data_IF_072826925265
#
_entry.id   IF_072826925265
#
_cell.length_a   1.000
_cell.length_b   1.000
_cell.length_c   1.000
_cell.angle_alpha   90.00
_cell.angle_beta   90.00
_cell.angle_gamma   90.00
#
_symmetry.space_group_name_H-M   'P 1'
#
loop_
_entity.id
_entity.type
_entity.pdbx_description
1 polymer ?
#
# COMPACT_ATOMS: atom_id res chain seq x y z
N UNK A 1 -21.95 8.97 3.06
CA UNK A 1 -20.39 9.23 3.71
C UNK A 1 -19.64 8.51 2.95
N UNK A 2 -18.74 8.53 2.51
CA UNK A 2 -17.75 7.39 2.02
C UNK A 2 -16.45 7.57 3.02
N UNK A 3 -15.54 6.32 3.24
CA UNK A 3 -14.66 6.35 4.07
C UNK A 3 -13.52 5.56 3.45
N UNK A 4 -11.73 5.69 4.01
CA UNK A 4 -11.23 5.69 2.81
C UNK A 4 -9.96 5.12 4.42
N UNK A 5 -8.96 4.05 4.01
CA UNK A 5 -7.84 3.80 5.36
C UNK A 5 -6.39 4.65 4.25
N UNK A 6 -5.60 4.81 5.17
CA UNK A 6 -4.26 4.98 4.08
C UNK A 6 -3.35 4.66 4.68
N UNK A 7 -2.23 3.90 3.78
CA UNK A 7 -1.04 3.19 4.59
C UNK A 7 0.43 3.78 4.36
N UNK A 8 1.10 3.59 5.29
CA UNK A 8 2.47 4.51 5.22
C UNK A 8 3.49 3.29 5.31
N UNK A 9 2.99 2.09 6.33
CA UNK A 9 4.14 1.18 6.54
C UNK A 9 5.23 1.82 7.31
N UNK A 10 4.74 2.42 8.40
CA UNK A 10 5.58 3.35 9.30
C UNK A 10 6.01 1.58 10.28
N UNK A 11 7.71 2.06 10.41
CA UNK A 11 8.57 0.79 11.34
C UNK A 11 9.65 1.71 11.77
N UNK A 12 8.89 2.28 13.34
CA UNK A 12 10.20 3.17 14.32
C UNK A 12 11.09 1.97 14.67
N UNK A 13 12.06 2.54 15.59
CA UNK A 13 13.41 2.23 15.87
C UNK A 13 13.21 1.58 17.04
N UNK A 14 13.73 0.41 17.86
CA UNK A 14 14.61 -0.44 17.30
C UNK A 14 13.95 -1.06 16.56
N UNK A 15 14.78 -1.95 15.32
CA UNK A 15 14.26 -2.81 14.81
C UNK A 15 14.99 -3.95 15.11
N UNK A 16 13.79 -5.32 14.83
CA UNK A 16 14.51 -6.67 15.49
C UNK A 16 14.03 -7.82 13.87
N UNK A 17 15.14 -8.77 13.42
CA UNK A 17 14.14 -9.42 12.48
C UNK A 17 12.88 -9.83 12.46
N UNK A 18 12.66 -9.69 11.40
CA UNK A 18 10.89 -10.05 11.23
C UNK A 18 9.77 -9.24 11.48
N UNK A 19 9.95 -8.04 11.91
CA UNK A 19 9.25 -6.55 12.49
C UNK A 19 8.51 -6.19 11.05
N UNK A 20 9.39 -6.18 10.10
CA UNK A 20 9.22 -5.61 8.84
C UNK A 20 8.17 -6.79 7.80
N UNK A 21 8.17 -8.00 8.07
CA UNK A 21 7.57 -8.97 7.56
C UNK A 21 5.85 -8.76 8.77
N UNK A 22 5.94 -8.52 9.78
CA UNK A 22 4.62 -8.81 10.84
C UNK A 22 4.56 -7.55 10.19
N UNK A 23 4.77 -6.52 10.09
CA UNK A 23 4.42 -5.32 9.48
C UNK A 23 2.94 -5.24 8.11
N UNK A 24 3.88 -5.63 7.39
CA UNK A 24 3.13 -6.15 6.06
C UNK A 24 1.99 -7.27 6.47
N UNK A 25 1.71 -7.89 7.61
CA UNK A 25 0.95 -9.11 7.58
C UNK A 25 -0.23 -8.57 8.06
N UNK A 26 0.51 -7.57 9.62
CA UNK A 26 -0.48 -6.71 10.16
C UNK A 26 -1.55 -5.71 9.33
N UNK A 27 -0.71 -5.07 8.53
CA UNK A 27 -1.11 -4.33 7.47
C UNK A 27 -2.77 -5.01 6.35
N UNK A 28 -2.02 -6.10 5.79
CA UNK A 28 -2.91 -6.97 5.12
C UNK A 28 -4.30 -7.39 6.43
N UNK A 29 -4.15 -7.79 7.02
CA UNK A 29 -5.13 -8.62 8.30
C UNK A 29 -5.98 -7.06 8.30
N UNK A 30 -5.32 -5.84 8.51
CA UNK A 30 -6.11 -4.70 8.80
C UNK A 30 -7.36 -4.46 7.79
N UNK A 31 -6.57 -4.81 6.07
CA UNK A 31 -7.38 -4.34 4.92
C UNK A 31 -8.22 -5.20 4.55
N UNK A 32 -8.28 -6.29 5.06
CA UNK A 32 -9.27 -7.08 5.07
C UNK A 32 -10.09 -6.86 6.14
N UNK A 33 -9.78 -6.80 7.32
CA UNK A 33 -10.80 -6.18 7.93
C UNK A 33 -11.80 -5.18 8.18
N UNK A 34 -11.37 -3.82 6.99
CA UNK A 34 -12.10 -2.61 6.57
C UNK A 34 -12.99 -3.62 5.26
N UNK A 35 -12.21 -4.64 5.08
CA UNK A 35 -13.46 -4.78 3.42
C UNK A 35 -14.46 -5.82 3.88
N UNK A 36 -14.16 -6.18 5.35
CA UNK A 36 -15.41 -6.87 6.00
C UNK A 36 -15.92 -5.87 6.57
N UNK A 37 -16.15 -4.43 7.21
CA UNK A 37 -16.68 -3.45 7.85
C UNK A 37 -17.54 -2.86 7.05
N UNK A 38 -17.03 -2.96 5.53
CA UNK A 38 -17.33 -1.96 4.30
C UNK A 38 -16.78 -0.93 4.54
N UNK A 39 -15.86 -0.34 4.45
CA UNK A 39 -14.93 0.58 4.50
C UNK A 39 -14.63 0.81 2.86
N UNK A 40 -14.81 2.01 2.06
CA UNK A 40 -15.17 1.91 0.64
C UNK A 40 -13.68 1.48 0.14
N UNK A 41 -12.37 2.04 0.38
CA UNK A 41 -11.12 2.71 0.13
C UNK A 41 -9.83 2.49 0.46
N UNK A 42 -9.15 1.55 0.37
CA UNK A 42 -7.48 1.40 0.47
C UNK A 42 -6.86 2.07 -0.60
N UNK A 43 -5.79 3.10 0.37
CA UNK A 43 -4.84 3.97 -0.49
C UNK A 43 -3.55 3.51 0.11
N UNK A 44 -2.68 3.20 -0.73
CA UNK A 44 -1.32 2.63 -0.55
C UNK A 44 -0.19 3.63 -1.10
N UNK A 45 0.97 4.72 -0.29
CA UNK A 45 1.59 5.38 -0.76
C UNK A 45 2.83 4.74 -1.51
N UNK A 46 3.55 5.90 -1.66
CA UNK A 46 4.96 5.50 -2.67
C UNK A 46 5.64 6.58 -1.99
N UNK A 47 7.00 5.92 -1.24
CA UNK A 47 7.87 6.30 -0.94
C UNK A 47 9.56 5.24 -0.98
N UNK A 48 10.31 6.00 -0.95
CA UNK A 48 12.14 5.58 -1.37
C UNK A 48 12.54 5.66 -0.29
N UNK A 49 13.36 4.95 -0.06
CA UNK A 49 14.43 5.50 1.02
C UNK A 49 14.55 5.57 2.52
N UNK A 50 13.23 6.09 2.58
CA UNK A 50 12.79 6.48 4.32
C UNK A 50 12.98 4.94 5.08
N UNK A 51 13.83 5.21 6.52
CA UNK A 51 14.25 4.41 7.11
C UNK A 51 12.53 3.56 8.21
N UNK A 52 11.96 4.64 8.96
CA UNK A 52 11.00 4.93 9.82
C UNK A 52 10.15 4.90 9.51
N UNK A 53 9.09 6.09 8.64
CA UNK A 53 8.51 6.47 8.40
C UNK A 53 8.01 6.05 7.17
N UNK A 54 7.83 4.98 5.77
CA UNK A 54 7.29 4.43 5.27
C UNK A 54 8.27 3.40 4.30
N UNK A 55 7.80 1.82 4.28
CA UNK A 55 8.33 0.94 3.88
C UNK A 55 7.27 0.34 2.64
N UNK A 56 7.28 1.53 1.66
CA UNK A 56 6.30 1.56 0.45
C UNK A 56 7.32 1.59 -0.96
N UNK A 57 8.02 1.19 -0.90
CA UNK A 57 8.71 1.91 -2.84
C UNK A 57 8.19 1.04 -3.80
N UNK A 58 7.25 0.02 -3.81
CA UNK A 58 6.74 -0.58 -4.72
C UNK A 58 4.70 -1.02 -4.30
N UNK A 59 4.34 0.11 -4.48
CA UNK A 59 2.71 0.38 -3.82
C UNK A 59 1.98 -0.96 -4.46
N UNK A 60 2.17 -0.76 -5.93
CA UNK A 60 1.06 -1.82 -6.50
C UNK A 60 1.55 -3.25 -6.15
N UNK A 61 2.70 -4.17 -5.86
CA UNK A 61 2.75 -5.00 -4.97
C UNK A 61 1.75 -5.46 -3.74
N UNK A 62 2.20 -4.51 -2.61
CA UNK A 62 1.00 -4.98 -1.80
C UNK A 62 -0.23 -4.95 -1.94
N UNK A 63 -0.76 -3.64 -3.30
CA UNK A 63 -2.58 -3.69 -3.38
C UNK A 63 -2.38 -4.91 -4.35
N UNK A 64 -1.62 -5.39 -5.40
CA UNK A 64 -1.66 -6.50 -5.42
C UNK A 64 -2.31 -8.02 -4.23
N UNK A 65 -1.45 -8.02 -3.29
CA UNK A 65 -1.45 -8.72 -2.12
C UNK A 65 -2.88 -8.90 -1.80
N UNK A 66 -3.39 -7.53 -1.07
CA UNK A 66 -4.74 -6.64 -0.64
C UNK A 66 -5.77 -7.67 -1.82
N UNK A 67 -5.37 -7.45 -3.08
CA UNK A 67 -6.84 -7.87 -4.10
C UNK A 67 -6.84 -9.26 -3.80
N UNK A 68 -5.95 -10.12 -3.61
CA UNK A 68 -6.38 -11.44 -3.17
C UNK A 68 -7.48 -11.91 -2.19
N UNK A 69 -7.13 -10.40 -0.87
CA UNK A 69 -7.85 -10.69 0.49
C UNK A 69 -9.33 -10.24 0.49
N UNK A 70 -9.48 -9.25 -0.35
CA UNK A 70 -10.38 -8.35 -0.34
C UNK A 70 -12.20 -8.87 -1.48
N UNK A 71 -12.71 -8.64 -1.20
CA UNK A 71 -13.96 -8.86 -2.33
C UNK A 71 -14.35 -7.67 -3.11
N UNK A 72 -14.47 -6.50 -2.23
CA UNK A 72 -15.46 -5.04 -2.14
C UNK A 72 -14.90 -3.89 -1.68
N UNK A 73 -13.61 -3.66 -1.07
CA UNK A 73 -13.28 -2.14 -1.02
C UNK A 73 -12.42 -2.35 -2.13
N UNK A 74 -12.44 -0.92 -2.71
CA UNK A 74 -11.54 -0.21 -3.56
C UNK A 74 -9.83 0.07 -3.17
N UNK A 75 -8.83 -0.53 -4.00
CA UNK A 75 -8.00 -0.40 -4.21
C UNK A 75 -6.67 0.65 -4.75
N UNK A 76 -6.12 1.39 -4.35
CA UNK A 76 -5.63 2.55 -5.28
C UNK A 76 -4.51 2.55 -4.34
N UNK A 77 -3.76 3.32 -5.66
CA UNK A 77 -2.89 4.21 -5.23
C UNK A 77 -2.92 5.99 -4.18
N UNK A 78 -2.46 6.13 -3.21
CA UNK A 78 -2.30 7.52 -3.02
C UNK A 78 -1.51 8.17 -2.09
N UNK A 79 -0.03 8.11 -2.93
CA UNK A 79 -0.14 8.12 -4.62
C UNK A 79 0.77 7.86 -5.74
N UNK A 80 0.99 7.34 -6.96
CA UNK A 80 2.29 7.10 -7.84
C UNK A 80 3.15 8.26 -7.67
N UNK A 81 4.16 8.19 -7.77
CA UNK A 81 5.33 9.22 -8.20
C UNK A 81 6.00 9.31 -9.98
N UNK A 82 4.89 10.47 -10.50
CA UNK A 82 4.54 10.51 -11.86
C UNK A 82 5.80 11.36 -12.36
N UNK A 83 6.76 11.87 -11.79
CA UNK A 83 7.79 12.70 -12.24
C UNK A 83 8.79 11.63 -13.39
N UNK A 84 8.95 11.31 -14.47
CA UNK A 84 10.06 10.79 -15.27
C UNK A 84 11.37 10.00 -14.70
N UNK A 85 11.80 11.13 -14.08
CA UNK A 85 12.85 10.54 -12.96
C UNK A 85 12.45 9.86 -11.89
N UNK A 86 11.16 9.48 -11.52
CA UNK A 86 10.99 8.61 -10.81
C UNK A 86 10.56 7.04 -11.35
N UNK A 87 9.29 7.08 -12.26
CA UNK A 87 8.49 6.35 -12.93
C UNK A 87 8.42 7.07 -14.64
N UNK A 88 8.68 5.94 -15.47
CA UNK A 88 8.58 6.51 -16.49
C UNK A 88 7.27 6.13 -16.99
N UNK A 89 6.18 7.17 -17.76
CA UNK A 89 5.01 7.43 -17.93
C UNK A 89 3.78 6.04 -18.41
N UNK A 90 4.75 5.56 -19.17
CA UNK A 90 4.03 4.57 -20.35
C UNK A 90 4.14 3.09 -19.12
N UNK A 91 5.27 2.65 -18.37
CA UNK A 91 5.26 1.97 -16.85
C UNK A 91 4.25 2.07 -16.01
N UNK A 92 4.35 3.34 -15.55
CA UNK A 92 2.86 3.58 -14.78
C UNK A 92 1.42 3.14 -15.33
N UNK A 93 1.26 3.87 -16.74
CA UNK A 93 0.01 3.20 -17.45
C UNK A 93 0.27 1.59 -17.55
N UNK A 94 0.88 1.11 -17.89
CA UNK A 94 0.77 -0.87 -17.77
C UNK A 94 0.97 -1.33 -16.64
N UNK A 95 0.99 -0.76 -15.96
CA UNK A 95 1.04 -1.21 -14.09
C UNK A 95 -0.38 -0.83 -13.42
N UNK A 96 -1.00 -0.05 -14.03
CA UNK A 96 -2.61 0.97 -13.58
C UNK A 96 -3.71 -0.31 -14.49
N UNK A 97 -2.77 -0.69 -15.74
CA UNK A 97 -3.74 -1.22 -16.20
C UNK A 97 -3.88 -2.95 -16.48
N UNK A 98 -2.89 -3.49 -15.49
CA UNK A 98 -2.68 -5.37 -15.50
C UNK A 98 -3.64 -5.01 -14.05
#
# INVERSE_FOLDING_TARGET
MKFGTFYEHQLPRPWTPGLELKLFQDALDQVELADRLGIDHMWEVEHHFLEEYAHSSAPEIFLAACSQRTKRIRLGHGIVLLPPGYNHPARVAERIAT
#
